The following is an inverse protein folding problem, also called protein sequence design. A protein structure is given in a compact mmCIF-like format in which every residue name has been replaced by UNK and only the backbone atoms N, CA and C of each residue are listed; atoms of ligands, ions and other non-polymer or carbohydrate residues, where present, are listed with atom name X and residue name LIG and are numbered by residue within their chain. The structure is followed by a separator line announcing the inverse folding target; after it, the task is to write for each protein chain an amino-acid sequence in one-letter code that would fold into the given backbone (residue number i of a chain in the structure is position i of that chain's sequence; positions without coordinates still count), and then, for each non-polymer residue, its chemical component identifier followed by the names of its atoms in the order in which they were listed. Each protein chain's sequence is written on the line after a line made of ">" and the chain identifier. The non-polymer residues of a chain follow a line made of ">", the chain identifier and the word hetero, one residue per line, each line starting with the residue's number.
data_IF_276864291103
#
_entry.id   IF_276864291103
#
_cell.length_a   1.000
_cell.length_b   1.000
_cell.length_c   1.000
_cell.angle_alpha   90.00
_cell.angle_beta   90.00
_cell.angle_gamma   90.00
#
_symmetry.space_group_name_H-M   'P 1'
#
loop_
_entity.id
_entity.type
_entity.pdbx_description
1 polymer ?
#
# COMPACT_ATOMS: atom_id res chain seq x y z
N UNK A 1 8.84 10.72 -25.34
CA UNK A 1 7.67 10.30 -24.93
C UNK A 1 7.40 10.36 -23.30
N UNK A 2 7.58 10.99 -22.69
CA UNK A 2 7.51 10.61 -21.18
C UNK A 2 6.10 10.54 -20.36
N UNK A 3 6.06 9.15 -20.85
CA UNK A 3 5.03 8.71 -20.02
C UNK A 3 4.22 9.35 -18.92
N UNK A 4 2.98 9.58 -18.69
CA UNK A 4 3.30 10.30 -17.60
C UNK A 4 2.89 9.35 -16.37
N UNK A 5 3.06 8.75 -15.43
CA UNK A 5 3.20 8.08 -14.22
C UNK A 5 1.75 8.53 -13.93
N UNK A 6 0.84 7.75 -13.78
CA UNK A 6 -0.48 8.00 -13.30
C UNK A 6 -0.24 7.84 -11.94
N UNK A 7 0.28 9.07 -11.33
CA UNK A 7 0.08 8.80 -9.65
C UNK A 7 -1.16 8.36 -9.09
N UNK A 8 -1.21 7.16 -8.60
CA UNK A 8 -2.67 7.25 -7.90
C UNK A 8 -3.20 8.23 -7.05
N UNK A 9 -2.50 9.06 -6.26
CA UNK A 9 -2.96 10.18 -5.89
C UNK A 9 -3.42 11.25 -6.08
N UNK A 10 -2.51 11.58 -7.76
CA UNK A 10 -3.36 12.66 -8.58
C UNK A 10 -4.35 12.60 -9.29
N UNK A 11 -4.90 11.80 -9.15
CA UNK A 11 -6.44 11.50 -9.95
C UNK A 11 -7.30 10.87 -8.95
N UNK A 12 -8.50 11.48 -8.85
CA UNK A 12 -9.70 11.63 -8.28
C UNK A 12 -10.56 10.19 -8.12
N UNK A 13 -10.85 9.58 -9.54
CA UNK A 13 -11.27 8.64 -10.31
C UNK A 13 -10.48 7.47 -9.79
N UNK A 14 -9.26 7.30 -10.32
CA UNK A 14 -8.31 6.54 -9.78
C UNK A 14 -7.97 5.89 -8.30
N UNK A 15 -7.87 7.28 -7.38
CA UNK A 15 -8.21 6.91 -6.21
C UNK A 15 -9.21 5.99 -5.69
N UNK A 16 -10.45 6.50 -6.16
CA UNK A 16 -11.65 6.04 -5.74
C UNK A 16 -12.06 4.29 -6.45
N UNK A 17 -11.54 4.03 -7.00
CA UNK A 17 -11.29 2.82 -7.90
C UNK A 17 -9.94 1.98 -6.94
N UNK A 18 -9.20 2.50 -6.41
CA UNK A 18 -8.21 1.90 -5.60
C UNK A 18 -8.81 2.08 -4.23
N UNK A 19 -9.19 2.94 -3.52
CA UNK A 19 -10.00 2.04 -2.66
C UNK A 19 -11.45 1.18 -2.11
N UNK A 20 -11.96 1.01 -3.17
CA UNK A 20 -12.75 0.42 -3.56
C UNK A 20 -12.38 -0.83 -3.35
N UNK A 21 -11.06 -1.64 -4.15
CA UNK A 21 -10.28 -2.84 -4.15
C UNK A 21 -9.91 -2.91 -3.13
N UNK A 22 -9.44 -1.85 -2.27
CA UNK A 22 -9.12 -1.98 -0.68
C UNK A 22 -10.05 -2.62 0.15
N UNK A 23 -11.21 -1.83 0.09
CA UNK A 23 -12.27 -2.26 0.67
C UNK A 23 -13.14 -3.39 0.62
N UNK A 24 -12.68 -4.40 -0.67
CA UNK A 24 -13.13 -5.53 -1.03
C UNK A 24 -12.28 -6.73 -0.14
N UNK A 25 -10.87 -6.35 0.24
CA UNK A 25 -10.56 -7.20 1.47
C UNK A 25 -11.05 -7.39 2.71
N UNK A 26 -10.95 -9.02 3.27
CA UNK A 26 -11.10 -8.78 4.52
C UNK A 26 -10.66 -7.71 5.58
N UNK A 27 -11.59 -7.73 6.61
CA UNK A 27 -11.99 -6.81 7.44
C UNK A 27 -10.44 -6.27 8.13
N UNK A 28 -9.87 -7.41 8.77
CA UNK A 28 -8.26 -7.06 9.01
C UNK A 28 -7.53 -6.31 8.50
N UNK A 29 -7.46 -7.13 7.40
CA UNK A 29 -6.78 -6.29 6.09
C UNK A 29 -7.12 -5.33 5.71
N UNK A 30 -8.28 -4.75 5.79
CA UNK A 30 -8.58 -3.32 5.37
C UNK A 30 -7.92 -2.30 6.59
N UNK A 31 -8.35 -2.64 8.23
CA UNK A 31 -7.69 -2.11 9.31
C UNK A 31 -5.96 -2.03 8.95
N UNK A 32 -5.78 -2.85 8.63
CA UNK A 32 -3.57 -3.07 8.44
C UNK A 32 -3.47 -1.62 7.38
N UNK A 33 -4.12 -2.14 6.22
CA UNK A 33 -3.75 -1.20 5.07
C UNK A 33 -3.99 0.27 5.48
N UNK A 34 -5.35 0.37 5.88
CA UNK A 34 -5.81 1.86 6.64
C UNK A 34 -4.53 2.60 7.43
N UNK A 35 -4.17 1.93 8.29
CA UNK A 35 -2.51 1.94 9.46
C UNK A 35 -1.66 2.52 8.85
N UNK A 36 -1.19 1.69 7.35
CA UNK A 36 -0.02 1.58 7.05
C UNK A 36 -0.41 2.76 6.08
N UNK A 37 -1.44 3.12 5.51
CA UNK A 37 -1.46 4.08 4.17
C UNK A 37 -1.70 5.59 5.27
N UNK A 38 -2.14 5.72 6.16
CA UNK A 38 -2.00 6.98 6.99
C UNK A 38 -0.68 7.22 7.47
N UNK A 39 0.33 6.01 7.89
CA UNK A 39 1.57 6.33 8.69
C UNK A 39 2.62 6.53 7.02
N UNK A 40 2.48 6.03 5.85
CA UNK A 40 2.88 6.23 4.28
C UNK A 40 2.76 8.13 4.09
N UNK A 41 1.55 8.50 4.26
CA UNK A 41 1.22 9.97 3.92
C UNK A 41 1.84 10.65 5.08
N UNK A 42 2.00 10.78 6.03
CA UNK A 42 2.68 10.90 6.75
C UNK A 42 4.08 11.24 6.73
N UNK A 43 4.98 10.18 6.61
CA UNK A 43 6.14 9.74 6.37
C UNK A 43 6.85 10.28 4.66
N UNK A 44 5.92 10.27 3.52
CA UNK A 44 5.70 10.87 2.06
C UNK A 44 6.99 11.94 2.02
N UNK A 45 6.50 13.60 2.57
CA UNK A 45 7.11 13.97 2.35
C UNK A 45 9.06 14.10 2.66
N UNK A 46 9.25 12.65 3.45
CA UNK A 46 10.64 12.88 4.25
C UNK A 46 11.28 11.36 3.44
N UNK A 47 10.80 10.73 2.63
CA UNK A 47 11.27 9.69 1.68
C UNK A 47 11.26 9.83 0.44
N UNK A 48 11.75 9.28 -0.20
CA UNK A 48 11.81 9.54 -1.79
C UNK A 48 11.23 9.38 -3.05
N UNK A 49 10.31 7.54 -2.14
CA UNK A 49 9.48 6.83 -2.85
C UNK A 49 8.20 7.52 -3.22
N UNK A 50 7.19 7.18 -4.46
CA UNK A 50 6.13 7.47 -4.83
C UNK A 50 5.12 6.55 -3.40
N UNK A 51 4.28 7.57 -2.96
CA UNK A 51 3.25 7.16 -1.97
C UNK A 51 2.56 5.98 -2.63
N UNK A 52 1.81 6.89 -3.78
CA UNK A 52 0.76 5.82 -4.73
C UNK A 52 1.79 4.47 -4.57
N UNK A 53 2.32 4.33 -5.40
CA UNK A 53 3.67 2.99 -6.09
C UNK A 53 4.01 2.25 -4.94
N UNK A 54 4.24 2.71 -3.36
CA UNK A 54 4.36 2.13 -2.17
C UNK A 54 2.63 1.17 -1.88
N UNK A 55 1.80 1.77 -2.12
CA UNK A 55 0.23 1.64 -1.63
C UNK A 55 -0.31 0.65 -2.77
N UNK A 56 -0.16 0.82 -3.98
CA UNK A 56 -0.19 -0.26 -5.32
C UNK A 56 0.43 -1.53 -4.81
N UNK A 57 1.95 -1.54 -4.34
CA UNK A 57 2.23 -2.63 -4.03
C UNK A 57 1.87 -3.66 -2.92
N UNK A 58 1.29 -2.52 -1.83
CA UNK A 58 1.22 -3.24 -0.61
C UNK A 58 -0.63 -4.09 -0.86
N UNK A 59 -1.59 -3.24 -1.62
CA UNK A 59 -2.30 -3.48 -1.97
C UNK A 59 -2.24 -5.22 -2.68
N UNK A 60 -1.53 -5.26 -4.17
CA UNK A 60 -1.51 -6.49 -4.54
C UNK A 60 -1.09 -7.48 -3.61
N UNK A 61 0.40 -7.26 -2.89
CA UNK A 61 0.05 -8.18 -1.44
C UNK A 61 -0.72 -8.44 -0.73
N UNK A 62 -1.53 -7.97 -0.29
CA UNK A 62 -2.83 -7.67 0.06
C UNK A 62 -4.15 -8.76 -0.38
N UNK A 63 -4.39 -8.22 -1.52
CA UNK A 63 -5.05 -9.55 -2.37
C UNK A 63 -4.63 -10.65 -2.62
N UNK A 64 -2.92 -11.11 -2.90
CA UNK A 64 -2.62 -12.28 -2.58
C UNK A 64 -2.34 -13.11 -1.33
N UNK A 65 -2.33 -12.52 -0.20
CA UNK A 65 -2.27 -13.28 0.38
C UNK A 65 -3.55 -13.44 1.31
N UNK A 66 -4.96 -13.12 1.58
CA UNK A 66 -6.28 -12.78 1.49
C UNK A 66 -6.81 -13.91 0.57
N UNK A 67 -6.43 -13.89 -1.05
CA UNK A 67 -7.08 -15.06 -1.51
C UNK A 67 -5.96 -16.43 -1.21
N UNK A 68 -4.95 -16.63 -0.38
CA UNK A 68 -4.40 -17.56 -0.07
C UNK A 68 -5.24 -18.09 1.58
N UNK A 69 -5.55 -17.19 2.12
CA UNK A 69 -6.37 -17.15 3.22
C UNK A 69 -4.73 -17.05 4.38
N UNK A 70 -4.33 -16.39 3.97
CA UNK A 70 -3.38 -15.66 5.09
C UNK A 70 -3.80 -14.78 6.41
N UNK A 71 -3.63 -14.86 7.34
CA UNK A 71 -3.78 -13.88 8.30
C UNK A 71 -2.97 -12.64 8.07
N UNK A 72 -3.76 -11.49 8.46
CA UNK A 72 -2.73 -10.46 7.88
C UNK A 72 -1.26 -9.75 8.41
N UNK A 73 -1.45 -10.70 9.75
CA UNK A 73 -0.30 -10.53 11.17
C UNK A 73 0.10 -11.38 10.33
N UNK A 74 0.14 -12.57 10.11
CA UNK A 74 1.19 -13.69 9.35
C UNK A 74 1.95 -13.17 8.47
N UNK A 75 1.35 -12.09 7.51
CA UNK A 75 1.90 -11.29 6.05
C UNK A 75 2.99 -10.13 6.85
N UNK A 76 2.60 -9.34 7.40
CA UNK A 76 2.99 -8.21 8.50
C UNK A 76 3.89 -8.70 9.12
N UNK A 77 3.96 -9.42 10.28
CA UNK A 77 4.46 -9.54 11.09
C UNK A 77 3.96 -9.26 12.73
N UNK A 78 3.79 -9.21 13.62
CA UNK A 78 3.30 -8.78 14.97
C UNK A 78 3.50 -6.87 15.04
N UNK A 79 5.25 -6.52 14.64
CA UNK A 79 5.01 -5.37 13.96
C UNK A 79 4.96 -4.41 12.93
N UNK A 80 3.57 -4.42 12.69
CA UNK A 80 3.28 -3.51 11.71
C UNK A 80 3.86 -2.34 11.11
N UNK A 81 4.26 -1.71 12.67
CA UNK A 81 4.83 -0.33 12.04
C UNK A 81 6.26 -0.47 11.63
N UNK A 82 6.90 -1.66 12.03
CA UNK A 82 7.99 -2.15 11.48
C UNK A 82 7.69 -2.94 10.22
N UNK A 83 7.17 -3.22 9.51
CA UNK A 83 6.82 -3.86 8.17
C UNK A 83 6.63 -2.48 7.16
N UNK A 84 5.59 -1.33 7.84
CA UNK A 84 5.05 -0.61 7.05
C UNK A 84 6.29 0.65 6.39
N UNK A 85 7.53 0.98 7.72
CA UNK A 85 8.64 1.46 7.40
C UNK A 85 9.70 0.95 6.60
N UNK A 86 9.68 -0.62 6.50
CA UNK A 86 10.39 -1.89 6.11
C UNK A 86 10.17 -1.16 4.84
N UNK A 87 8.84 -1.54 4.24
CA UNK A 87 7.98 -1.51 2.72
C UNK A 87 8.69 0.04 2.70
N UNK A 88 7.85 1.49 3.25
CA UNK A 88 8.05 2.23 2.55
C UNK A 88 9.74 2.45 1.95
N UNK A 89 10.70 2.13 3.09
CA UNK A 89 11.98 2.41 2.92
C UNK A 89 12.52 1.65 1.74
N UNK A 90 12.11 0.16 1.51
CA UNK A 90 12.77 -0.48 0.32
C UNK A 90 11.80 -0.40 -0.67
N UNK A 91 10.29 0.20 -0.86
CA UNK A 91 9.95 0.33 -2.12
C UNK A 91 10.95 0.43 -3.57
N UNK A 92 10.79 -0.63 -4.03
CA UNK A 92 11.55 -1.38 -5.35
C UNK A 92 11.07 0.05 -6.10
N UNK A 93 12.35 0.84 -6.38
CA UNK A 93 12.55 1.71 -7.24
C UNK A 93 12.54 0.65 -8.77
N UNK A 94 11.76 0.49 -9.40
CA UNK A 94 11.66 -0.38 -10.65
C UNK A 94 12.95 0.38 -11.63
N UNK A 95 13.88 -0.27 -11.76
CA UNK A 95 14.75 -0.06 -12.37
C UNK A 95 14.49 0.22 -13.96
#
# INVERSE_FOLDING_TARGET
>A
MGGKQMSVISDKKAWLAFRKEVKALPKDYVIVFDAIQNYAFKVAPYVPHDTGAVLTQLLELFQTSAAEGLDVLAVCGDDVGKFANDLILNARTSA
#
